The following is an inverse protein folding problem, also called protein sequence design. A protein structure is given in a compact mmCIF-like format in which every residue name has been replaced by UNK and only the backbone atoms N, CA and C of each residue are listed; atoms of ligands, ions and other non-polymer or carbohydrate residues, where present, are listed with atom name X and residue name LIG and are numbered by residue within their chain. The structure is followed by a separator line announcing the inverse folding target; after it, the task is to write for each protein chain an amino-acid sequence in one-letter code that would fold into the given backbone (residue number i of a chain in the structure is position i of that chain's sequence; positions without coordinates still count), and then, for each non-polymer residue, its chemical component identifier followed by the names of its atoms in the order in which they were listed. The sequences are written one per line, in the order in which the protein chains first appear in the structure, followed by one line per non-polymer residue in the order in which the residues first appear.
data_IF_472095736073
#
_entry.id   IF_472095736073
#
_cell.length_a   1.000
_cell.length_b   1.000
_cell.length_c   1.000
_cell.angle_alpha   90.00
_cell.angle_beta   90.00
_cell.angle_gamma   90.00
#
_symmetry.space_group_name_H-M   'P 1'
#
loop_
_entity.id
_entity.type
_entity.pdbx_description
1 polymer ?
#
# COMPACT_ATOMS: atom_id res chain seq x y z
N UNK A 1 0.26 -41.27 -23.80
CA UNK A 1 1.48 -40.98 -23.79
C UNK A 1 1.65 -39.49 -24.94
N UNK A 2 2.66 -38.53 -24.81
CA UNK A 2 3.02 -37.37 -25.52
C UNK A 2 2.12 -37.67 -26.81
N UNK A 3 1.05 -36.55 -27.03
CA UNK A 3 0.65 -36.56 -28.23
C UNK A 3 1.23 -35.39 -29.03
N UNK A 4 1.05 -34.92 -30.72
CA UNK A 4 1.27 -33.45 -31.24
C UNK A 4 0.24 -33.61 -32.36
N UNK A 5 -0.70 -32.45 -32.40
CA UNK A 5 -1.41 -32.48 -33.44
C UNK A 5 -1.26 -30.97 -33.87
N UNK A 6 -1.46 -30.31 -35.03
CA UNK A 6 -1.47 -28.95 -35.78
C UNK A 6 -2.63 -28.89 -36.54
N UNK A 7 -3.06 -27.73 -36.18
CA UNK A 7 -4.11 -26.13 -37.20
C UNK A 7 -3.39 -26.48 -38.91
N UNK A 8 -4.52 -25.65 -39.33
CA UNK A 8 -4.52 -25.55 -40.64
C UNK A 8 -3.68 -23.97 -40.97
N UNK A 9 -3.27 -23.09 -39.78
CA UNK A 9 -2.38 -22.57 -39.68
C UNK A 9 -0.78 -22.80 -39.72
N UNK A 10 -0.46 -23.91 -38.83
CA UNK A 10 0.75 -24.62 -38.67
C UNK A 10 1.03 -24.51 -37.59
N UNK A 11 0.16 -24.16 -36.57
CA UNK A 11 0.69 -24.14 -34.86
C UNK A 11 0.81 -25.20 -34.45
N UNK A 12 1.53 -25.44 -34.24
CA UNK A 12 1.92 -26.98 -33.34
C UNK A 12 1.65 -27.38 -31.36
N UNK A 13 0.44 -28.20 -31.37
CA UNK A 13 -0.18 -28.47 -30.23
C UNK A 13 0.80 -29.59 -29.56
N UNK A 14 0.79 -29.53 -28.20
CA UNK A 14 1.81 -30.68 -27.97
C UNK A 14 0.92 -30.76 -26.26
N UNK A 15 0.52 -32.32 -26.10
CA UNK A 15 -0.02 -32.91 -25.06
C UNK A 15 0.78 -33.47 -24.16
N UNK A 16 1.22 -33.23 -22.84
CA UNK A 16 2.03 -34.04 -21.86
C UNK A 16 0.99 -34.93 -21.31
N UNK A 17 1.47 -36.37 -21.21
CA UNK A 17 1.29 -36.90 -20.78
C UNK A 17 1.22 -36.88 -19.08
N UNK A 18 0.21 -37.39 -18.18
CA UNK A 18 0.65 -37.52 -16.75
C UNK A 18 2.17 -38.20 -16.20
N UNK A 19 2.77 -37.30 -15.55
CA UNK A 19 4.25 -38.28 -15.11
C UNK A 19 5.29 -38.17 -16.12
N UNK A 20 5.08 -37.50 -17.02
CA UNK A 20 6.22 -37.11 -18.02
C UNK A 20 7.12 -35.79 -17.53
N UNK A 21 8.21 -35.77 -17.87
CA UNK A 21 9.06 -34.85 -17.72
C UNK A 21 9.41 -33.91 -18.78
N UNK A 22 10.18 -34.51 -19.84
CA UNK A 22 10.20 -34.01 -21.26
C UNK A 22 10.17 -35.32 -22.10
N UNK A 23 9.94 -34.59 -24.00
CA UNK A 23 9.88 -35.28 -24.94
C UNK A 23 11.02 -34.06 -25.69
N UNK A 24 11.21 -35.00 -26.85
CA UNK A 24 11.86 -34.35 -27.78
C UNK A 24 10.89 -34.97 -29.27
N UNK A 25 11.35 -34.01 -30.58
CA UNK A 25 10.41 -34.69 -31.73
C UNK A 25 11.38 -34.19 -32.77
N UNK A 26 11.98 -34.98 -33.74
CA UNK A 26 12.98 -34.47 -34.98
C UNK A 26 11.88 -34.36 -36.05
N UNK A 27 11.92 -33.21 -36.60
CA UNK A 27 10.83 -32.53 -37.36
C UNK A 27 12.03 -32.64 -39.21
N UNK A 28 11.47 -33.05 -39.92
CA UNK A 28 12.12 -32.90 -41.67
C UNK A 28 10.61 -32.01 -42.49
N UNK A 29 11.63 -31.46 -43.29
CA UNK A 29 10.67 -30.65 -44.30
C UNK A 29 10.17 -31.74 -45.27
N UNK A 30 8.76 -31.64 -45.38
CA UNK A 30 8.42 -32.46 -46.60
C UNK A 30 7.86 -31.95 -47.27
N UNK A 31 7.93 -31.88 -49.00
CA UNK A 31 7.67 -31.33 -50.18
C UNK A 31 6.23 -31.35 -50.45
N UNK A 32 5.47 -30.87 -51.53
CA UNK A 32 4.39 -31.35 -51.21
C UNK A 32 3.52 -32.71 -52.60
N UNK A 33 5.01 -33.11 -52.59
CA UNK A 33 4.85 -34.99 -53.29
C UNK A 33 5.24 -35.57 -52.39
N UNK A 34 5.49 -35.75 -50.97
CA UNK A 34 5.91 -36.72 -49.98
C UNK A 34 7.53 -36.46 -49.65
N UNK A 35 8.29 -36.01 -50.77
CA UNK A 35 9.93 -36.16 -50.77
C UNK A 35 10.30 -35.08 -49.37
N UNK A 36 11.06 -36.12 -48.57
CA UNK A 36 11.93 -35.57 -47.81
C UNK A 36 13.10 -35.14 -47.37
N UNK A 37 14.14 -34.32 -46.86
CA UNK A 37 15.10 -34.11 -47.25
C UNK A 37 15.88 -34.36 -45.50
N UNK A 38 16.21 -35.17 -45.11
CA UNK A 38 16.71 -36.00 -44.29
C UNK A 38 18.05 -34.95 -43.42
N UNK A 39 18.57 -34.18 -44.58
CA UNK A 39 19.68 -33.74 -44.24
C UNK A 39 19.19 -32.18 -43.20
N UNK A 40 18.16 -31.65 -44.08
CA UNK A 40 17.62 -30.59 -43.17
C UNK A 40 16.36 -31.17 -41.95
N UNK A 41 17.27 -31.33 -40.90
CA UNK A 41 16.04 -31.70 -40.01
C UNK A 41 16.25 -30.82 -38.65
N UNK A 42 14.93 -30.62 -38.14
CA UNK A 42 14.92 -29.66 -36.51
C UNK A 42 14.73 -30.67 -35.62
N UNK A 43 15.45 -30.81 -34.40
CA UNK A 43 14.72 -31.63 -33.00
C UNK A 43 14.61 -29.99 -32.56
N UNK A 44 13.14 -30.83 -31.86
CA UNK A 44 12.63 -30.12 -30.60
C UNK A 44 12.61 -30.33 -29.51
N UNK A 45 12.99 -30.41 -28.51
CA UNK A 45 12.30 -30.49 -27.13
C UNK A 45 11.41 -29.96 -26.08
N UNK A 46 10.62 -30.53 -25.90
CA UNK A 46 9.32 -29.70 -24.65
C UNK A 46 9.18 -30.87 -23.71
N UNK A 47 8.49 -29.95 -22.69
CA UNK A 47 8.59 -30.21 -21.34
C UNK A 47 7.76 -28.91 -20.51
N UNK A 48 7.71 -29.72 -18.85
CA UNK A 48 7.49 -28.79 -18.48
C UNK A 48 8.82 -27.53 -18.01
N UNK A 49 8.41 -26.52 -18.27
CA UNK A 49 9.91 -25.44 -18.23
C UNK A 49 9.84 -24.84 -16.47
N UNK A 50 8.84 -24.63 -15.64
CA UNK A 50 9.12 -24.54 -14.01
C UNK A 50 7.78 -24.94 -13.36
N UNK A 51 7.99 -24.96 -12.14
CA UNK A 51 6.68 -25.28 -11.56
C UNK A 51 6.22 -23.79 -10.53
N UNK A 52 5.13 -23.76 -10.27
CA UNK A 52 4.93 -22.49 -9.52
C UNK A 52 4.39 -22.34 -7.97
N UNK A 53 4.54 -22.12 -7.34
CA UNK A 53 3.91 -22.12 -5.47
C UNK A 53 4.10 -20.11 -5.48
N UNK A 54 3.11 -19.68 -4.55
CA UNK A 54 2.92 -18.28 -4.28
C UNK A 54 2.35 -18.24 -2.79
N UNK A 55 2.09 -16.92 -2.34
CA UNK A 55 1.82 -16.69 -0.87
C UNK A 55 1.46 -14.88 -1.27
N UNK A 56 0.14 -14.28 -0.35
CA UNK A 56 0.06 -12.83 -0.60
C UNK A 56 0.94 -12.48 0.95
N UNK A 57 1.37 -11.28 0.32
CA UNK A 57 2.39 -10.35 1.86
C UNK A 57 1.05 -10.01 2.85
N UNK A 58 1.49 -9.62 4.05
CA UNK A 58 1.10 -9.44 5.20
C UNK A 58 0.25 -8.15 4.74
N UNK A 59 0.84 -7.52 3.96
CA UNK A 59 0.03 -5.92 3.62
C UNK A 59 -0.88 -5.81 2.60
N UNK A 60 -0.97 -7.20 1.58
CA UNK A 60 -2.10 -7.46 0.46
C UNK A 60 -1.60 -6.46 -0.80
N UNK A 61 -0.55 -6.06 -0.87
CA UNK A 61 -0.22 -5.63 -2.16
C UNK A 61 0.85 -6.30 -3.24
N UNK A 62 1.33 -7.27 -3.32
CA UNK A 62 2.10 -8.29 -3.61
C UNK A 62 1.50 -9.78 -3.51
N UNK A 63 1.91 -10.31 -4.87
CA UNK A 63 1.96 -11.69 -4.12
C UNK A 63 3.00 -12.49 -4.38
N UNK A 64 3.59 -13.06 -3.75
CA UNK A 64 5.36 -13.78 -3.45
C UNK A 64 5.27 -14.88 -4.85
N UNK A 65 5.48 -15.30 -5.90
CA UNK A 65 5.75 -16.58 -6.82
C UNK A 65 6.93 -16.95 -6.86
N UNK A 66 7.00 -17.90 -6.46
CA UNK A 66 8.28 -18.85 -6.01
C UNK A 66 8.39 -19.82 -7.52
N UNK A 67 9.32 -19.45 -8.37
CA UNK A 67 9.45 -20.40 -9.76
C UNK A 67 10.65 -21.63 -9.70
N UNK A 68 10.12 -22.31 -9.53
CA UNK A 68 11.18 -24.06 -9.41
C UNK A 68 11.55 -24.24 -11.10
N UNK A 69 12.94 -24.23 -11.19
CA UNK A 69 13.14 -24.68 -12.84
C UNK A 69 13.18 -25.95 -12.80
N UNK A 70 12.61 -26.37 -13.66
CA UNK A 70 12.59 -27.88 -14.23
C UNK A 70 13.78 -28.46 -14.78
N UNK A 71 15.09 -27.78 -15.10
CA UNK A 71 16.05 -28.15 -16.02
C UNK A 71 15.90 -28.17 -17.55
N UNK A 72 14.58 -27.87 -17.80
CA UNK A 72 14.34 -28.21 -19.32
C UNK A 72 15.38 -26.88 -20.07
N UNK A 73 15.40 -25.79 -19.41
CA UNK A 73 16.68 -24.92 -20.03
C UNK A 73 17.62 -24.41 -18.90
N UNK A 74 18.53 -24.22 -19.50
CA UNK A 74 19.70 -23.65 -18.19
C UNK A 74 19.10 -22.42 -17.58
N UNK A 75 18.94 -21.52 -18.19
CA UNK A 75 18.25 -19.88 -17.76
C UNK A 75 17.11 -19.50 -18.59
N UNK A 76 16.37 -18.88 -18.03
CA UNK A 76 15.13 -17.95 -18.38
C UNK A 76 15.22 -16.86 -17.74
N UNK A 77 14.16 -15.79 -18.64
CA UNK A 77 14.39 -14.84 -18.11
C UNK A 77 12.41 -14.79 -18.12
N UNK A 78 12.33 -14.45 -16.90
CA UNK A 78 11.09 -14.98 -16.35
C UNK A 78 9.84 -13.35 -15.67
N UNK A 79 8.97 -13.04 -16.40
CA UNK A 79 7.61 -11.81 -15.96
C UNK A 79 6.92 -12.61 -15.65
N UNK A 80 5.45 -11.93 -14.79
CA UNK A 80 4.78 -12.25 -14.03
C UNK A 80 3.50 -10.87 -13.76
N UNK A 81 2.23 -11.01 -13.87
CA UNK A 81 1.34 -9.66 -13.51
C UNK A 81 0.08 -10.73 -13.23
N UNK A 82 -0.57 -10.06 -12.03
CA UNK A 82 -1.89 -10.58 -11.77
C UNK A 82 -3.14 -9.94 -13.03
N UNK A 83 -3.86 -10.60 -13.21
CA UNK A 83 -4.60 -10.40 -13.93
C UNK A 83 -6.17 -11.09 -12.94
N UNK A 84 -7.65 -10.50 -13.10
CA UNK A 84 -8.98 -10.24 -12.59
C UNK A 84 -9.66 -9.42 -13.22
N UNK A 85 -10.78 -10.08 -13.75
CA UNK A 85 -11.81 -10.01 -14.67
C UNK A 85 -11.43 -8.71 -15.67
N UNK A 86 -10.20 -9.46 -16.57
CA UNK A 86 -9.61 -8.58 -17.56
C UNK A 86 -9.04 -7.90 -17.13
N UNK A 87 -8.85 -7.28 -15.97
CA UNK A 87 -7.93 -6.00 -15.36
C UNK A 87 -6.29 -6.35 -15.05
N UNK A 88 -5.97 -5.63 -15.79
CA UNK A 88 -4.46 -6.36 -15.52
C UNK A 88 -4.10 -5.40 -14.19
N UNK A 89 -3.10 -5.99 -13.68
CA UNK A 89 -2.70 -5.45 -12.24
C UNK A 89 -1.01 -4.62 -12.29
N UNK A 90 -0.44 -4.04 -11.41
CA UNK A 90 0.50 -3.96 -11.51
C UNK A 90 1.55 -4.68 -12.72
N UNK A 91 2.86 -3.51 -12.77
CA UNK A 91 3.56 -4.42 -13.46
C UNK A 91 4.71 -5.27 -12.98
N UNK A 92 5.03 -6.27 -12.92
CA UNK A 92 5.48 -7.51 -11.90
C UNK A 92 7.42 -6.82 -12.67
N UNK A 93 8.20 -7.49 -11.84
CA UNK A 93 9.69 -7.63 -12.38
C UNK A 93 9.92 -8.58 -12.98
N UNK A 94 10.84 -8.70 -13.50
CA UNK A 94 11.37 -9.25 -15.12
C UNK A 94 12.36 -10.14 -13.84
N UNK A 95 12.40 -11.14 -14.11
CA UNK A 95 13.70 -12.21 -13.31
C UNK A 95 14.59 -12.91 -13.83
N UNK A 96 16.01 -13.54 -13.63
CA UNK A 96 16.48 -14.66 -14.19
C UNK A 96 16.50 -15.69 -13.32
N UNK A 97 15.60 -16.68 -13.95
CA UNK A 97 15.54 -18.31 -13.32
C UNK A 97 16.18 -19.37 -13.87
N UNK A 98 17.85 -19.52 -13.32
CA UNK A 98 18.73 -20.47 -13.03
C UNK A 98 18.09 -22.22 -12.90
N UNK A 99 19.20 -22.68 -11.95
CA UNK A 99 18.86 -23.71 -11.30
C UNK A 99 18.14 -23.65 -9.48
N UNK A 100 18.64 -22.83 -9.47
CA UNK A 100 17.80 -22.41 -8.04
C UNK A 100 16.11 -21.91 -8.26
N UNK A 101 15.79 -22.21 -7.46
CA UNK A 101 14.15 -21.67 -6.93
C UNK A 101 14.14 -20.19 -6.88
N UNK A 102 13.67 -19.71 -7.41
CA UNK A 102 14.00 -17.91 -7.47
C UNK A 102 12.20 -17.14 -7.12
N UNK A 103 12.20 -16.15 -6.40
CA UNK A 103 10.88 -15.47 -5.87
C UNK A 103 11.29 -14.40 -6.44
N UNK A 104 9.93 -14.11 -6.67
CA UNK A 104 9.60 -12.67 -7.30
C UNK A 104 8.04 -11.78 -6.78
N UNK A 105 8.44 -10.48 -6.53
CA UNK A 105 7.27 -10.35 -6.01
C UNK A 105 6.08 -9.59 -7.42
N UNK A 106 4.94 -10.25 -7.19
CA UNK A 106 3.83 -9.95 -8.57
C UNK A 106 3.22 -8.50 -8.24
N UNK A 107 3.10 -7.61 -8.57
CA UNK A 107 2.33 -6.33 -8.04
C UNK A 107 0.49 -6.72 -7.99
N UNK A 108 -0.19 -6.52 -7.04
CA UNK A 108 -1.53 -6.48 -6.98
C UNK A 108 -2.31 -5.02 -6.55
N UNK A 109 -1.49 -4.49 -7.01
CA UNK A 109 -2.05 -3.09 -7.32
C UNK A 109 -2.76 -2.81 -8.58
N UNK A 110 -3.87 -1.82 -8.83
CA UNK A 110 -4.91 -2.06 -9.59
C UNK A 110 -5.94 -2.89 -9.76
N UNK A 111 -5.94 -3.90 -8.83
CA UNK A 111 -7.28 -4.93 -9.34
C UNK A 111 -7.22 -4.69 -7.50
N UNK A 112 -8.96 -4.98 -7.56
CA UNK A 112 -9.69 -5.19 -6.27
C UNK A 112 -9.77 -6.22 -5.56
N UNK A 113 -10.06 -6.60 -4.65
CA UNK A 113 -9.91 -7.47 -3.67
C UNK A 113 -10.95 -9.15 -4.31
N UNK A 114 -10.34 -10.02 -3.90
CA UNK A 114 -11.01 -11.45 -4.18
C UNK A 114 -9.65 -12.31 -4.68
N UNK A 115 -10.56 -12.96 -5.39
CA UNK A 115 -9.71 -14.04 -6.51
C UNK A 115 -9.23 -13.37 -8.19
N UNK A 116 -7.68 -13.91 -8.14
CA UNK A 116 -7.16 -13.37 -9.40
C UNK A 116 -6.17 -14.76 -10.06
N UNK A 117 -6.11 -14.61 -10.96
CA UNK A 117 -4.94 -15.56 -11.88
C UNK A 117 -3.36 -14.10 -12.05
N UNK A 118 -2.81 -15.72 -12.65
CA UNK A 118 -1.44 -14.76 -13.10
C UNK A 118 -0.74 -15.44 -14.33
N UNK A 119 -0.67 -13.76 -15.22
CA UNK A 119 -0.63 -14.17 -16.54
C UNK A 119 1.32 -13.87 -16.95
N UNK A 120 1.75 -14.34 -17.34
CA UNK A 120 3.47 -14.81 -17.47
C UNK A 120 3.66 -15.18 -18.33
N UNK A 121 5.35 -14.70 -18.69
CA UNK A 121 6.26 -14.90 -20.09
C UNK A 121 7.25 -15.46 -19.57
N UNK A 122 7.77 -16.14 -20.24
CA UNK A 122 9.37 -16.65 -19.95
C UNK A 122 9.88 -17.00 -21.88
N UNK A 123 10.95 -16.44 -21.61
CA UNK A 123 12.05 -16.27 -22.52
C UNK A 123 13.41 -16.92 -22.24
N UNK A 124 13.85 -17.65 -23.56
CA UNK A 124 15.60 -18.14 -23.38
C UNK A 124 16.12 -18.43 -24.53
N UNK A 125 17.48 -18.41 -24.28
CA UNK A 125 18.02 -18.73 -26.31
C UNK A 125 17.53 -20.06 -26.28
N UNK A 126 16.89 -20.33 -27.84
CA UNK A 126 16.72 -21.25 -28.79
C UNK A 126 15.11 -21.54 -27.79
N UNK A 127 14.49 -21.11 -27.12
CA UNK A 127 13.46 -21.30 -26.83
C UNK A 127 12.24 -20.85 -27.39
N UNK A 128 11.24 -21.11 -27.85
CA UNK A 128 9.99 -20.20 -28.34
C UNK A 128 9.62 -19.25 -27.03
N UNK A 129 9.04 -18.20 -27.28
CA UNK A 129 8.33 -17.24 -25.84
C UNK A 129 6.95 -18.24 -25.81
N UNK A 130 7.35 -18.84 -24.22
CA UNK A 130 6.52 -19.47 -23.57
C UNK A 130 5.37 -18.02 -22.99
N UNK A 131 3.61 -18.45 -22.82
CA UNK A 131 2.95 -17.49 -22.32
C UNK A 131 1.86 -18.53 -21.86
N UNK A 132 1.52 -17.93 -20.36
CA UNK A 132 0.49 -18.55 -19.58
C UNK A 132 -0.19 -18.19 -18.94
N UNK A 133 -1.60 -18.41 -18.43
CA UNK A 133 -2.22 -18.11 -17.77
C UNK A 133 -2.35 -18.79 -16.70
N UNK A 134 -2.60 -18.81 -15.55
CA UNK A 134 -2.51 -19.98 -14.28
C UNK A 134 -2.98 -19.24 -13.55
N UNK A 135 -3.80 -20.26 -11.88
CA UNK A 135 -4.74 -19.96 -11.12
C UNK A 135 -3.69 -20.86 -9.81
N UNK A 136 -3.44 -19.91 -8.68
CA UNK A 136 -2.90 -20.57 -7.53
C UNK A 136 -3.95 -20.65 -6.40
N UNK A 137 -5.10 -20.27 -6.73
CA UNK A 137 -6.16 -20.12 -5.71
C UNK A 137 -5.85 -18.99 -4.44
N UNK A 138 -5.16 -18.15 -4.93
CA UNK A 138 -4.99 -17.09 -4.12
C UNK A 138 -6.21 -16.00 -3.99
N UNK A 139 -6.21 -15.11 -3.26
CA UNK A 139 -7.68 -14.23 -2.61
C UNK A 139 -6.46 -13.40 -2.46
N UNK A 140 -6.76 -12.09 -3.15
CA UNK A 140 -6.07 -10.62 -2.67
C UNK A 140 -7.16 -9.90 -1.44
N UNK A 141 -6.50 -10.10 -0.21
CA UNK A 141 -7.52 -9.25 0.40
C UNK A 141 -7.95 -8.11 0.68
N UNK A 142 -8.84 -7.04 1.28
CA UNK A 142 -9.25 -5.99 1.24
C UNK A 142 -8.12 -5.30 2.47
N UNK A 143 -8.02 -3.93 2.06
CA UNK A 143 -7.12 -3.16 2.24
C UNK A 143 -7.67 -1.69 2.69
N UNK A 144 -8.01 -1.13 4.11
CA UNK A 144 -8.97 0.21 4.29
C UNK A 144 -8.60 1.27 3.85
N UNK A 145 -9.14 2.32 3.95
CA UNK A 145 -8.96 3.46 2.93
C UNK A 145 -8.10 4.31 3.85
N UNK A 146 -7.07 5.00 2.88
CA UNK A 146 -6.49 6.31 3.85
C UNK A 146 -7.44 7.59 3.97
N UNK A 147 -7.31 8.48 4.83
CA UNK A 147 -7.56 9.48 4.89
C UNK A 147 -6.64 10.50 5.21
N UNK A 148 -6.70 11.60 4.99
CA UNK A 148 -6.33 12.93 5.72
C UNK A 148 -7.04 14.46 5.62
N UNK A 149 -6.79 14.81 6.50
CA UNK A 149 -7.32 16.07 6.39
C UNK A 149 -6.23 17.57 6.41
N UNK A 150 -6.41 18.81 5.41
CA UNK A 150 -5.85 19.56 5.10
C UNK A 150 -5.40 20.65 5.99
N UNK A 151 -4.55 21.66 6.23
CA UNK A 151 -4.79 22.36 6.68
C UNK A 151 -5.21 24.25 6.38
N UNK A 152 -5.45 24.93 6.45
CA UNK A 152 -6.14 26.20 5.86
C UNK A 152 -4.83 26.77 6.19
N UNK A 153 -4.69 28.24 5.44
CA UNK A 153 -3.58 28.98 5.43
C UNK A 153 -3.10 29.78 7.14
N UNK A 154 -3.92 30.00 8.01
CA UNK A 154 -4.07 30.01 9.21
C UNK A 154 -3.17 28.93 10.29
N UNK A 155 -3.10 27.78 9.62
CA UNK A 155 -2.40 26.06 9.83
C UNK A 155 -2.98 25.49 10.94
N UNK A 156 -4.72 26.04 10.72
CA UNK A 156 -5.94 25.17 11.32
C UNK A 156 -6.84 23.79 10.87
N UNK A 157 -6.89 22.67 11.21
CA UNK A 157 -7.51 21.99 10.46
C UNK A 157 -8.79 21.70 9.80
N UNK A 158 -9.50 23.56 10.27
CA UNK A 158 -10.92 23.69 10.12
C UNK A 158 -11.11 25.57 9.67
N UNK A 159 -11.58 25.98 8.48
CA UNK A 159 -12.35 27.68 8.56
C UNK A 159 -13.79 27.83 9.20
N UNK A 160 -13.95 28.24 10.49
CA UNK A 160 -15.03 28.93 10.38
C UNK A 160 -15.94 29.50 9.74
N UNK A 161 -17.42 29.85 9.24
CA UNK A 161 -18.08 30.61 9.19
C UNK A 161 -18.14 32.08 9.66
N UNK A 162 -18.65 33.52 9.29
CA UNK A 162 -19.17 34.48 9.71
C UNK A 162 -19.83 34.44 11.18
N UNK A 163 -20.83 33.29 11.42
CA UNK A 163 -21.36 33.02 12.01
C UNK A 163 -21.14 32.08 13.73
N UNK A 164 -19.69 31.88 13.15
CA UNK A 164 -19.15 31.14 14.01
C UNK A 164 -20.13 29.83 14.65
N UNK A 165 -20.92 28.93 13.55
CA UNK A 165 -21.90 28.18 13.92
C UNK A 165 -21.87 27.24 12.88
N UNK A 166 -20.68 27.25 12.15
CA UNK A 166 -20.16 26.57 11.13
C UNK A 166 -18.76 26.23 10.66
N UNK A 167 -18.28 25.05 10.49
CA UNK A 167 -16.90 25.42 9.80
C UNK A 167 -17.18 23.96 8.95
N UNK A 168 -15.82 24.84 7.76
CA UNK A 168 -15.74 24.01 6.71
C UNK A 168 -14.04 22.93 7.10
N UNK A 169 -14.38 21.68 6.68
CA UNK A 169 -13.15 20.76 6.76
C UNK A 169 -12.91 20.13 5.42
N UNK A 170 -11.64 20.10 4.95
CA UNK A 170 -11.35 19.65 3.66
C UNK A 170 -10.14 18.70 3.42
N UNK A 171 -9.37 17.76 2.53
CA UNK A 171 -9.04 16.92 2.88
C UNK A 171 -8.31 15.66 1.56
N UNK A 172 -7.88 14.78 1.97
CA UNK A 172 -7.80 13.73 1.22
C UNK A 172 -8.38 12.30 1.42
N UNK A 173 -9.12 11.38 0.21
CA UNK A 173 -9.18 10.23 1.04
C UNK A 173 -9.05 9.49 -0.45
N UNK A 174 -8.62 8.09 -0.39
CA UNK A 174 -8.27 7.23 -1.32
C UNK A 174 -8.51 5.64 -0.79
N UNK A 175 -8.95 4.83 -1.35
CA UNK A 175 -8.75 3.50 -1.39
C UNK A 175 -7.70 3.14 -1.90
N UNK A 176 -6.47 2.14 -1.63
CA UNK A 176 -6.05 1.60 -2.35
C UNK A 176 -6.19 0.07 -3.42
N UNK A 177 -7.43 -0.25 -3.60
CA UNK A 177 -7.76 -1.35 -3.52
C UNK A 177 -8.59 -1.13 -4.68
N UNK A 178 -8.67 0.26 -5.15
CA UNK A 178 -9.53 0.52 -6.47
C UNK A 178 -11.28 0.54 -6.34
N UNK A 179 -11.67 0.28 -4.73
CA UNK A 179 -13.02 0.67 -4.21
C UNK A 179 -13.48 1.86 -4.06
N UNK A 180 -15.01 2.13 -3.91
CA UNK A 180 -15.06 3.46 -3.17
C UNK A 180 -16.09 3.59 -2.46
N UNK A 181 -15.17 4.72 -2.02
CA UNK A 181 -14.86 5.15 -0.34
C UNK A 181 -16.52 6.02 0.25
N UNK A 182 -17.19 6.17 1.38
CA UNK A 182 -18.08 6.50 1.82
C UNK A 182 -17.23 7.18 2.79
N UNK A 183 -18.03 8.19 3.50
CA UNK A 183 -17.51 9.11 4.90
C UNK A 183 -18.37 9.42 5.62
N UNK A 184 -18.32 9.20 6.86
CA UNK A 184 -18.80 10.00 7.91
C UNK A 184 -17.88 10.69 8.64
N UNK A 185 -18.64 11.86 9.92
CA UNK A 185 -18.08 12.25 10.72
C UNK A 185 -19.41 11.73 12.19
N UNK A 186 -18.58 11.73 13.63
CA UNK A 186 -18.98 12.15 14.99
C UNK A 186 -18.79 13.18 15.10
N UNK A 187 -19.53 14.16 15.72
CA UNK A 187 -19.19 15.63 16.43
C UNK A 187 -20.86 15.49 17.55
N UNK A 188 -20.03 16.15 18.76
CA UNK A 188 -20.84 16.39 19.88
C UNK A 188 -21.75 14.91 20.17
N UNK A 189 -21.31 13.77 19.87
CA UNK A 189 -22.14 12.47 20.09
C UNK A 189 -23.32 12.14 18.85
N UNK A 190 -23.19 12.91 17.55
CA UNK A 190 -24.17 12.78 16.75
C UNK A 190 -23.59 12.77 15.43
N UNK A 191 -23.38 11.77 14.56
CA UNK A 191 -23.14 11.27 13.36
C UNK A 191 -23.86 12.58 12.09
N UNK A 192 -22.87 12.66 11.07
CA UNK A 192 -23.37 12.99 10.04
C UNK A 192 -22.60 13.25 8.78
N UNK A 193 -22.95 12.79 7.50
CA UNK A 193 -22.63 12.65 6.24
C UNK A 193 -22.39 13.56 5.12
N UNK A 194 -22.67 14.63 5.44
CA UNK A 194 -22.90 15.73 4.90
C UNK A 194 -21.15 15.93 3.43
N UNK A 195 -20.56 15.09 3.71
CA UNK A 195 -19.37 14.74 2.66
C UNK A 195 -19.71 14.74 1.32
N UNK A 196 -18.86 15.48 0.39
CA UNK A 196 -18.73 16.00 -0.75
C UNK A 196 -17.14 15.74 -1.83
N UNK A 197 -17.08 14.45 -1.98
CA UNK A 197 -16.04 13.62 -2.40
C UNK A 197 -15.77 13.79 -4.06
N UNK A 198 -14.61 14.99 -4.66
CA UNK A 198 -14.08 14.88 -5.96
C UNK A 198 -12.55 14.18 -5.88
N UNK A 199 -12.77 13.28 -6.57
CA UNK A 199 -11.47 12.23 -7.39
C UNK A 199 -10.72 11.89 -5.58
N UNK A 200 -9.93 12.38 -5.50
CA UNK A 200 -9.47 12.47 -4.09
C UNK A 200 -9.76 13.24 -2.77
N UNK A 201 -10.14 13.94 -3.15
CA UNK A 201 -10.51 15.41 -2.59
C UNK A 201 -12.08 15.07 -2.16
N UNK A 202 -12.20 16.20 -0.30
CA UNK A 202 -13.17 15.90 0.60
C UNK A 202 -13.40 17.21 0.91
N UNK A 203 -14.72 17.74 0.95
CA UNK A 203 -15.13 18.39 1.52
C UNK A 203 -16.11 18.27 2.63
N UNK A 204 -16.35 18.72 3.49
CA UNK A 204 -17.73 18.96 4.43
C UNK A 204 -17.75 20.18 5.75
N UNK A 205 -19.11 20.59 5.10
CA UNK A 205 -19.29 21.74 5.94
C UNK A 205 -20.43 21.10 7.41
N UNK A 206 -19.95 21.58 8.43
CA UNK A 206 -19.88 21.14 9.68
C UNK A 206 -21.08 21.91 10.57
N UNK A 207 -22.55 21.56 11.09
CA UNK A 207 -22.69 22.67 11.95
C UNK A 207 -22.43 22.15 13.51
N UNK A 208 -22.39 23.63 14.43
CA UNK A 208 -21.64 22.97 15.65
C UNK A 208 -23.22 22.93 16.51
N UNK A 209 -24.37 23.35 16.01
CA UNK A 209 -25.88 23.01 15.91
C UNK A 209 -26.05 22.55 17.52
N UNK A 210 -25.44 21.14 17.42
CA UNK A 210 -25.94 19.99 17.98
C UNK A 210 -24.87 20.11 19.33
N UNK A 211 -24.09 20.76 19.18
CA UNK A 211 -22.47 20.94 20.33
C UNK A 211 -23.68 22.26 21.11
N UNK A 212 -24.12 22.99 20.54
CA UNK A 212 -24.22 24.23 21.34
C UNK A 212 -26.02 23.74 22.41
N UNK A 213 -26.65 23.02 21.35
CA UNK A 213 -27.77 22.06 22.10
C UNK A 213 -27.57 21.62 23.62
N UNK A 214 -26.46 20.69 23.62
CA UNK A 214 -25.87 20.18 24.63
C UNK A 214 -25.01 20.49 25.44
N UNK A 215 -24.66 22.00 25.52
CA UNK A 215 -23.95 23.27 25.98
C UNK A 215 -22.35 22.23 26.04
N UNK A 216 -22.28 21.54 25.10
CA UNK A 216 -20.69 21.35 24.47
C UNK A 216 -20.27 22.31 23.63
N UNK A 217 -18.64 22.95 24.36
CA UNK A 217 -17.60 23.82 23.64
C UNK A 217 -16.32 22.89 22.90
N UNK A 218 -16.82 21.93 23.07
CA UNK A 218 -15.44 20.97 22.60
C UNK A 218 -16.08 20.40 21.02
N UNK A 219 -15.36 20.61 19.87
CA UNK A 219 -15.85 20.12 18.57
C UNK A 219 -15.24 19.33 17.65
N UNK A 220 -13.84 19.32 18.43
CA UNK A 220 -13.20 17.56 17.70
C UNK A 220 -14.52 16.46 17.37
N UNK A 221 -13.83 16.25 16.12
CA UNK A 221 -14.56 15.26 15.36
C UNK A 221 -13.99 13.73 15.45
N UNK A 222 -14.56 12.98 15.17
CA UNK A 222 -14.10 11.29 14.73
C UNK A 222 -14.37 11.26 13.11
N UNK A 223 -13.83 11.66 11.92
CA UNK A 223 -13.73 11.17 10.32
C UNK A 223 -13.63 9.68 10.50
N UNK A 224 -14.78 8.92 9.93
CA UNK A 224 -15.26 7.65 9.67
C UNK A 224 -14.75 7.55 7.77
N UNK A 225 -14.04 6.49 7.55
CA UNK A 225 -14.06 6.34 5.69
C UNK A 225 -14.06 5.11 6.07
N UNK A 226 -15.01 4.71 5.18
CA UNK A 226 -15.48 3.17 4.99
C UNK A 226 -15.64 2.56 3.39
N UNK A 227 -14.99 1.22 3.09
CA UNK A 227 -14.64 1.05 1.37
C UNK A 227 -15.94 0.07 1.04
N UNK A 228 -15.92 -0.55 0.09
CA UNK A 228 -17.07 -1.47 -0.75
C UNK A 228 -17.39 -2.73 0.04
N UNK A 229 -16.01 -3.24 0.71
CA UNK A 229 -15.67 -4.41 1.07
C UNK A 229 -15.69 -4.09 2.82
N UNK A 230 -16.38 -3.18 3.19
CA UNK A 230 -16.27 -2.84 4.47
C UNK A 230 -15.51 -2.63 5.61
N UNK A 231 -13.96 -2.61 5.25
CA UNK A 231 -13.08 -2.14 6.37
C UNK A 231 -13.16 -0.79 6.34
N UNK A 232 -12.75 0.09 7.22
CA UNK A 232 -12.98 1.25 7.66
C UNK A 232 -11.35 2.09 8.05
N UNK A 233 -11.28 3.63 8.14
CA UNK A 233 -10.23 4.20 8.85
C UNK A 233 -10.72 4.77 9.89
N UNK A 234 -10.62 5.23 10.95
CA UNK A 234 -10.89 6.69 11.83
C UNK A 234 -9.62 7.37 11.90
N UNK A 235 -10.13 8.48 12.04
CA UNK A 235 -9.09 9.51 12.16
C UNK A 235 -10.13 10.77 12.54
N UNK A 236 -9.24 10.78 14.14
CA UNK A 236 -9.74 12.13 15.34
C UNK A 236 -9.26 13.44 14.53
N UNK A 237 -9.76 14.17 14.42
CA UNK A 237 -9.49 15.56 14.17
C UNK A 237 -9.68 16.77 15.82
N UNK A 238 -8.41 17.21 15.78
CA UNK A 238 -8.91 18.37 16.43
C UNK A 238 -9.31 19.74 16.15
N UNK A 239 -10.90 20.56 16.82
CA UNK A 239 -11.15 21.48 15.96
C UNK A 239 -11.01 22.81 16.74
N UNK A 240 -10.25 23.55 16.61
CA UNK A 240 -10.10 25.28 17.24
C UNK A 240 -11.61 25.40 17.62
N UNK A 241 -11.79 26.41 18.84
CA UNK A 241 -12.91 26.92 19.44
C UNK A 241 -12.55 28.36 18.61
N UNK A 242 -14.01 29.19 18.08
CA UNK A 242 -13.73 30.41 17.09
C UNK A 242 -13.52 31.61 18.10
N UNK A 243 -14.13 30.78 19.23
CA UNK A 243 -13.86 32.11 20.53
C UNK A 243 -12.51 31.81 21.22
N UNK A 244 -11.56 33.16 20.60
CA UNK A 244 -10.20 33.19 21.07
C UNK A 244 -10.76 33.52 22.76
N UNK A 245 -10.03 32.44 23.79
CA UNK A 245 -10.21 32.48 25.30
C UNK A 245 -9.44 34.01 25.38
N UNK A 246 -10.25 34.98 25.48
CA UNK A 246 -9.58 36.38 25.96
C UNK A 246 -8.67 35.94 27.25
N UNK A 247 -7.39 35.91 27.26
CA UNK A 247 -6.48 36.01 28.17
C UNK A 247 -6.64 37.16 29.19
N UNK A 248 -6.98 36.65 30.24
CA UNK A 248 -8.06 38.00 31.00
C UNK A 248 -6.91 38.85 32.06
N UNK A 249 -7.18 40.29 31.44
CA UNK A 249 -5.99 40.88 31.23
C UNK A 249 -5.44 40.65 32.62
N UNK A 250 -3.93 40.82 32.70
CA UNK A 250 -2.77 40.89 33.90
C UNK A 250 -3.45 42.11 34.83
N UNK A 251 -4.38 41.87 35.44
CA UNK A 251 -4.24 43.22 36.46
C UNK A 251 -3.23 44.01 36.84
N UNK A 252 -3.40 45.22 36.31
CA UNK A 252 -2.27 46.22 36.35
C UNK A 252 -1.64 46.32 38.08
N UNK A 253 -0.40 45.88 38.34
CA UNK A 253 0.14 46.50 39.64
C UNK A 253 -0.57 47.22 40.96
N UNK A 254 -1.65 46.79 41.28
CA UNK A 254 -1.82 47.47 42.81
C UNK A 254 -0.78 49.10 43.19
N UNK A 255 -0.61 49.72 43.00
CA UNK A 255 0.35 50.98 43.41
C UNK A 255 -0.27 51.21 44.67
N UNK A 256 -0.07 50.42 45.70
CA UNK A 256 -0.34 51.02 47.16
C UNK A 256 0.75 52.06 47.68
N UNK A 257 0.19 53.04 47.95
CA UNK A 257 1.09 54.49 48.61
C UNK A 257 1.81 53.93 49.58
N UNK A 258 2.92 54.83 48.89
CA UNK A 258 4.23 54.53 49.90
C UNK A 258 4.13 54.98 51.42
N UNK A 259 3.96 54.34 52.19
CA UNK A 259 4.39 54.61 54.04
C UNK A 259 4.71 53.29 54.43
N UNK A 260 6.33 53.52 54.86
CA UNK A 260 6.24 52.86 56.43
C UNK A 260 6.84 51.54 56.22
N UNK A 261 8.25 51.25 56.40
CA UNK A 261 8.76 50.03 57.37
C UNK A 261 8.97 48.80 56.65
N UNK A 262 10.28 48.55 56.50
CA UNK A 262 11.32 47.81 56.08
C UNK A 262 12.19 47.23 57.11
N UNK A 263 12.78 46.20 57.76
CA UNK A 263 12.83 44.79 56.64
C UNK A 263 12.41 43.42 57.34
N UNK A 264 12.42 41.98 57.33
CA UNK A 264 12.70 41.03 57.82
C UNK A 264 13.45 40.04 56.66
N UNK A 265 14.43 40.00 56.11
CA UNK A 265 15.15 39.47 55.50
C UNK A 265 16.11 38.20 56.03
N UNK A 266 15.05 36.81 55.78
CA UNK A 266 15.52 36.26 56.56
C UNK A 266 17.25 35.50 55.39
N UNK A 267 18.22 35.41 56.27
CA UNK A 267 19.15 35.37 55.78
C UNK A 267 20.30 33.93 56.59
N UNK A 268 20.18 32.74 55.81
CA UNK A 268 20.88 31.48 56.27
C UNK A 268 20.44 30.36 55.29
N UNK A 269 21.15 29.78 54.45
CA UNK A 269 23.00 29.78 54.34
C UNK A 269 22.88 28.47 53.32
N UNK A 270 24.15 28.54 52.50
CA UNK A 270 25.56 28.07 53.47
C UNK A 270 26.78 28.69 52.01
N UNK A 271 27.75 28.93 51.97
CA UNK A 271 28.94 28.78 51.06
C UNK A 271 30.43 27.59 50.90
N UNK A 272 30.32 27.11 50.08
CA UNK A 272 31.41 26.60 50.03
C UNK A 272 31.16 25.95 48.51
N UNK A 273 32.50 25.20 47.93
CA UNK A 273 33.73 26.12 47.55
C UNK A 273 33.86 25.49 46.08
N UNK A 274 35.01 26.28 45.37
CA UNK A 274 35.06 25.93 44.21
C UNK A 274 36.79 26.04 44.17
N UNK A 275 37.80 24.60 43.83
CA UNK A 275 39.33 24.62 43.90
C UNK A 275 39.43 23.22 43.47
N UNK A 276 40.00 22.93 42.60
CA UNK A 276 41.10 22.31 41.63
C UNK A 276 42.04 21.07 42.01
N UNK A 277 41.49 19.78 41.27
CA UNK A 277 42.83 19.45 41.11
C UNK A 277 42.31 18.18 39.72
N UNK A 278 42.58 18.31 38.70
CA UNK A 278 43.77 17.73 37.71
C UNK A 278 44.25 16.42 38.12
N UNK A 279 43.99 16.08 36.93
CA UNK A 279 45.06 14.62 36.47
C UNK A 279 44.92 13.88 37.39
N UNK A 280 45.00 12.13 36.45
CA UNK A 280 45.66 10.71 36.90
C UNK A 280 43.60 10.26 36.63
N UNK A 281 43.40 9.15 35.49
CA UNK A 281 44.26 8.53 34.90
C UNK A 281 43.83 7.97 33.53
N UNK A 282 44.65 7.19 32.25
CA UNK A 282 44.45 6.81 31.45
C UNK A 282 44.29 5.27 32.32
N UNK A 283 43.43 4.41 31.54
CA UNK A 283 43.51 3.04 30.97
C UNK A 283 41.94 2.70 30.39
N UNK A 284 42.30 1.90 29.11
CA UNK A 284 41.23 1.23 28.38
C UNK A 284 40.99 -0.27 29.33
N UNK A 285 40.25 -1.46 29.28
CA UNK A 285 40.61 -2.39 28.00
C UNK A 285 39.21 -1.62 26.70
N UNK A 286 40.02 -2.05 25.50
CA UNK A 286 39.77 -3.52 24.95
C UNK A 286 38.33 -3.70 24.55
#
# INVERSE_FOLDING_TARGET
GWSVSTNVLGDFFITQPEGATQASATCTPVDPLGAMNENDSRTWTFGTLYTATGTIDEDGKNARLTITPTGLVNEFLFSARALQNGQMGGAGESVAVASEPTMTAVSLQSIRPGAFTFVVSAEASNMLLHEAEFSLGLTKPNSPPSVSVAVNFDGLNATWDESQLKFEMYGLVSDPDLEAVTMSLTICGADYQGFTIDGINWVVEVSTAICLANGLTNYDVLITAVDESGASTQLAVGIPSPMVEDVAPVAPPTVGDEDGALPSISLLATLSMLGAALLLQRRRPE
#
